data_IF_068564447298
#
_entry.id   IF_068564447298
#
_cell.length_a   1.000
_cell.length_b   1.000
_cell.length_c   1.000
_cell.angle_alpha   90.00
_cell.angle_beta   90.00
_cell.angle_gamma   90.00
#
_symmetry.space_group_name_H-M   'P 1'
#
loop_
_entity.id
_entity.type
_entity.pdbx_description
1 polymer ?
#
# COMPACT_ATOMS: atom_id res chain seq x y z
N UNK A 1 -29.93 42.47 42.96
CA UNK A 1 -30.09 42.44 41.62
C UNK A 1 -29.16 42.36 40.71
N UNK A 2 -29.00 42.04 39.76
CA UNK A 2 -27.83 42.12 38.23
C UNK A 2 -26.52 41.58 39.04
N UNK A 3 -25.93 40.57 38.52
CA UNK A 3 -25.65 39.84 37.19
C UNK A 3 -24.58 40.78 36.86
N UNK A 4 -23.15 40.40 36.38
CA UNK A 4 -22.48 39.98 35.23
C UNK A 4 -21.09 39.57 36.01
N UNK A 5 -21.09 38.18 35.88
CA UNK A 5 -19.93 37.83 35.53
C UNK A 5 -19.27 37.49 33.99
N UNK A 6 -18.58 38.26 33.97
CA UNK A 6 -17.48 38.14 32.82
C UNK A 6 -16.53 37.18 32.36
N UNK A 7 -17.24 35.89 32.76
CA UNK A 7 -15.95 34.98 31.76
C UNK A 7 -15.39 34.86 30.91
N UNK A 8 -14.33 35.43 30.08
CA UNK A 8 -14.28 35.04 29.12
C UNK A 8 -13.38 33.96 29.10
N UNK A 9 -14.07 32.83 28.91
CA UNK A 9 -13.46 31.59 28.16
C UNK A 9 -13.10 31.68 26.72
N UNK A 10 -11.19 31.73 26.64
CA UNK A 10 -10.94 31.91 25.65
C UNK A 10 -10.44 30.13 24.74
N UNK A 11 -11.80 29.89 24.41
CA UNK A 11 -11.53 28.71 23.63
C UNK A 11 -10.31 28.32 22.63
N UNK A 12 -9.30 27.60 23.16
CA UNK A 12 -8.47 27.29 22.12
C UNK A 12 -8.77 26.21 21.64
N UNK A 13 -9.65 26.29 20.44
CA UNK A 13 -9.73 25.19 19.22
C UNK A 13 -8.54 25.06 18.72
N UNK A 14 -7.43 24.35 19.19
CA UNK A 14 -5.88 24.08 18.98
C UNK A 14 -6.80 22.87 17.20
N UNK A 15 -6.62 23.52 16.31
CA UNK A 15 -7.03 23.37 15.40
C UNK A 15 -5.49 22.25 14.29
N UNK A 16 -5.23 21.03 14.75
CA UNK A 16 -4.49 20.57 15.06
C UNK A 16 -4.63 20.14 12.70
N UNK A 17 -3.85 21.25 12.53
CA UNK A 17 -3.57 20.62 10.90
C UNK A 17 -3.11 19.42 10.67
N UNK A 18 -3.19 18.49 10.33
CA UNK A 18 -2.47 17.24 10.06
C UNK A 18 -2.23 17.79 8.68
N UNK A 19 -0.34 17.74 8.85
CA UNK A 19 0.37 18.36 7.97
C UNK A 19 0.00 17.14 6.53
N UNK A 20 -1.32 17.79 5.64
CA UNK A 20 -1.00 17.37 4.49
C UNK A 20 0.20 18.23 2.97
N UNK A 21 1.49 18.05 2.99
CA UNK A 21 1.67 18.73 1.78
C UNK A 21 1.28 18.46 0.83
N UNK A 22 0.64 19.43 0.07
CA UNK A 22 -0.27 19.97 -0.62
C UNK A 22 0.37 19.71 -1.78
N UNK A 23 1.62 19.47 -2.01
CA UNK A 23 2.63 19.16 -3.32
C UNK A 23 3.48 17.67 -3.24
N UNK A 24 2.91 16.91 -2.61
CA UNK A 24 2.92 15.80 -2.69
C UNK A 24 2.52 15.11 -3.63
N UNK A 25 2.64 14.11 -4.30
CA UNK A 25 1.95 13.60 -5.67
C UNK A 25 1.97 12.38 -5.24
N UNK A 26 0.56 11.70 -4.79
CA UNK A 26 0.22 10.43 -4.52
C UNK A 26 -0.56 9.66 -5.20
N UNK A 27 0.01 9.05 -6.53
CA UNK A 27 -0.77 8.58 -8.12
C UNK A 27 -1.49 7.62 -7.38
N UNK A 28 -0.87 6.69 -6.30
CA UNK A 28 -0.79 4.94 -6.09
C UNK A 28 -2.33 5.55 -4.24
N UNK A 29 -3.19 5.03 -4.74
CA UNK A 29 -4.22 4.56 -3.62
C UNK A 29 -4.01 3.19 -3.29
N UNK A 30 -3.81 2.90 -1.96
CA UNK A 30 -3.81 1.41 -1.48
C UNK A 30 -4.97 1.22 -0.27
N UNK A 31 -5.53 0.04 -0.54
CA UNK A 31 -6.25 -0.66 -0.38
C UNK A 31 -5.97 -1.59 0.44
N UNK A 32 -6.10 -2.37 1.97
CA UNK A 32 -5.92 -3.39 2.58
C UNK A 32 -6.65 -3.77 3.21
N UNK A 33 -6.88 -5.06 2.71
CA UNK A 33 -8.42 -6.40 3.30
C UNK A 33 -7.91 -7.37 3.47
N UNK A 34 -8.72 -8.03 4.33
CA UNK A 34 -8.50 -9.72 4.59
C UNK A 34 -9.74 -10.37 3.90
N UNK A 35 -9.71 -11.51 3.66
CA UNK A 35 -10.82 -12.42 3.16
C UNK A 35 -10.89 -13.54 3.51
N UNK A 36 -11.64 -14.32 3.98
CA UNK A 36 -11.65 -16.09 4.32
C UNK A 36 -11.98 -16.68 3.48
N UNK A 37 -10.72 -17.77 3.17
CA UNK A 37 -11.28 -18.87 2.14
C UNK A 37 -11.73 -20.11 2.64
N UNK A 38 -10.89 -20.71 3.68
CA UNK A 38 -11.65 -22.00 4.19
C UNK A 38 -10.87 -21.84 5.79
N UNK A 39 -11.25 -23.05 6.43
CA UNK A 39 -11.16 -23.10 7.99
C UNK A 39 -9.73 -22.48 7.78
N UNK A 40 -9.50 -21.81 9.15
CA UNK A 40 -7.86 -20.54 9.43
C UNK A 40 -7.58 -20.64 8.31
N UNK A 41 -7.97 -19.96 6.50
CA UNK A 41 -6.73 -19.46 5.89
C UNK A 41 -8.23 -18.74 5.31
N UNK A 42 -6.85 -17.35 4.93
CA UNK A 42 -7.27 -16.02 4.73
C UNK A 42 -6.24 -15.41 3.16
N UNK A 43 -6.79 -15.04 2.19
CA UNK A 43 -6.31 -14.35 1.84
C UNK A 43 -5.86 -12.85 2.15
N UNK A 44 -5.08 -12.13 2.19
CA UNK A 44 -4.79 -10.40 2.83
C UNK A 44 -4.36 -10.24 1.01
N UNK A 45 -5.22 -9.31 0.77
CA UNK A 45 -5.63 -7.96 -0.31
C UNK A 45 -4.51 -6.93 -0.18
N UNK A 46 -3.69 -6.39 -0.87
CA UNK A 46 -2.96 -5.17 -1.04
C UNK A 46 -3.41 -4.51 -2.47
N UNK A 47 -4.60 -3.73 -2.65
CA UNK A 47 -4.63 -3.15 -3.31
C UNK A 47 -4.41 -1.74 -3.70
N UNK A 48 -3.50 -2.07 -5.17
CA UNK A 48 -3.13 -0.28 -5.47
C UNK A 48 -3.85 0.15 -6.66
N UNK A 49 -4.59 1.24 -6.24
CA UNK A 49 -5.16 1.50 -7.29
C UNK A 49 -4.28 3.24 -7.63
N UNK A 50 -4.22 2.77 -9.02
CA UNK A 50 -3.45 3.93 -9.66
C UNK A 50 -3.67 4.90 -10.32
N UNK A 51 -3.25 6.13 -10.43
CA UNK A 51 -4.26 7.18 -11.29
C UNK A 51 -3.55 7.04 -12.68
N UNK A 52 -4.46 7.23 -13.36
CA UNK A 52 -4.44 7.77 -15.01
C UNK A 52 -3.11 7.78 -15.89
N UNK A 53 -2.17 7.39 -16.44
CA UNK A 53 -1.22 7.70 -17.41
C UNK A 53 0.47 7.73 -16.04
N UNK A 54 -0.05 7.01 -14.64
CA UNK A 54 0.59 6.92 -14.02
C UNK A 54 1.22 5.12 -14.00
N UNK A 55 2.66 4.37 -13.68
CA UNK A 55 2.86 2.85 -13.24
C UNK A 55 3.43 2.87 -12.46
N UNK A 56 2.67 1.38 -11.63
CA UNK A 56 3.48 0.86 -10.31
C UNK A 56 4.22 -0.35 -11.08
N UNK A 57 5.22 -0.43 -10.66
CA UNK A 57 6.04 -1.43 -10.99
C UNK A 57 5.93 -3.11 -10.32
N UNK A 58 5.82 -4.00 -10.76
CA UNK A 58 6.29 -5.43 -10.67
C UNK A 58 6.93 -5.39 -9.36
N UNK A 59 6.90 -6.78 -8.67
CA UNK A 59 8.07 -7.68 -7.77
C UNK A 59 8.80 -8.41 -8.77
N UNK A 60 8.58 -8.57 -9.76
CA UNK A 60 9.38 -8.85 -10.51
C UNK A 60 9.82 -8.78 -12.04
N UNK A 61 10.59 -8.41 -11.91
CA UNK A 61 11.31 -7.38 -13.01
C UNK A 61 12.45 -7.81 -13.68
N UNK A 62 12.54 -7.59 -14.90
CA UNK A 62 13.76 -8.07 -16.03
C UNK A 62 15.04 -7.42 -15.37
N UNK A 63 16.37 -8.21 -15.70
CA UNK A 63 17.46 -7.87 -15.02
C UNK A 63 17.85 -6.21 -15.52
N UNK A 64 17.55 -5.82 -17.09
CA UNK A 64 17.99 -4.14 -17.43
C UNK A 64 16.81 -3.23 -16.83
N UNK A 65 16.11 -3.13 -15.71
CA UNK A 65 15.10 -2.72 -15.07
C UNK A 65 15.71 -1.41 -14.45
N UNK A 66 15.75 -0.66 -14.39
CA UNK A 66 16.21 0.62 -13.28
C UNK A 66 15.53 1.14 -12.42
N UNK A 67 14.02 0.84 -12.51
CA UNK A 67 13.34 1.66 -11.58
C UNK A 67 12.80 0.01 -10.30
N UNK A 68 12.76 0.74 -9.42
CA UNK A 68 12.75 0.20 -7.81
C UNK A 68 11.21 -0.63 -7.92
N UNK A 69 11.68 -2.46 -7.71
CA UNK A 69 10.15 -2.89 -7.76
C UNK A 69 9.69 -2.90 -6.77
N UNK A 70 8.30 -3.47 -6.47
CA UNK A 70 7.51 -3.41 -5.63
C UNK A 70 7.95 -4.45 -4.41
N UNK A 71 7.81 -4.22 -3.23
CA UNK A 71 8.42 -5.30 -2.03
C UNK A 71 7.61 -4.87 -1.42
N UNK A 72 6.12 -6.37 -0.85
CA UNK A 72 5.96 -7.02 0.42
C UNK A 72 6.52 -7.51 0.99
N UNK A 73 6.70 -6.39 2.51
CA UNK A 73 6.94 -7.00 3.42
C UNK A 73 6.17 -7.90 4.99
N UNK A 74 5.84 -8.84 5.09
CA UNK A 74 4.90 -9.06 6.42
C UNK A 74 5.68 -9.36 7.81
N UNK A 75 4.99 -8.44 8.67
CA UNK A 75 6.00 -8.86 9.94
C UNK A 75 5.47 -10.45 10.75
N UNK A 76 6.57 -10.85 11.11
CA UNK A 76 6.69 -12.25 11.50
C UNK A 76 5.40 -11.84 12.62
N UNK A 77 4.55 -13.17 12.85
CA UNK A 77 3.77 -13.22 14.20
C UNK A 77 3.40 -14.90 14.27
N UNK A 78 4.24 -15.42 15.48
CA UNK A 78 3.95 -16.56 15.87
C UNK A 78 2.54 -17.38 15.72
N UNK A 79 1.49 -16.52 15.67
CA UNK A 79 0.00 -17.57 15.10
C UNK A 79 0.01 -17.79 13.85
N UNK A 80 0.49 -16.78 12.82
CA UNK A 80 0.53 -17.01 11.59
C UNK A 80 1.61 -18.02 10.90
N UNK A 81 0.99 -19.05 9.65
CA UNK A 81 2.14 -19.09 8.45
C UNK A 81 1.56 -18.30 7.14
N UNK A 82 2.57 -18.01 6.49
CA UNK A 82 2.97 -18.03 5.16
C UNK A 82 2.62 -18.83 3.60
N UNK A 83 1.73 -18.92 3.09
CA UNK A 83 1.32 -19.93 2.35
C UNK A 83 2.13 -19.38 1.25
N UNK A 84 3.29 -19.74 0.68
CA UNK A 84 3.82 -18.98 -0.49
C UNK A 84 4.19 -17.69 -0.57
N UNK A 85 4.84 -17.69 -2.11
CA UNK A 85 4.99 -16.00 -1.99
C UNK A 85 3.95 -14.70 -2.26
N UNK A 86 4.05 -13.58 -2.22
CA UNK A 86 2.70 -12.76 -3.07
C UNK A 86 2.77 -12.84 -3.93
N UNK A 87 1.23 -13.49 -4.79
CA UNK A 87 1.19 -13.19 -5.46
C UNK A 87 0.70 -12.21 -6.66
N UNK A 88 0.72 -11.59 -7.59
CA UNK A 88 -0.25 -10.30 -8.39
C UNK A 88 -1.16 -10.62 -9.31
N UNK A 89 -1.85 -10.24 -8.87
CA UNK A 89 -2.93 -10.09 -9.79
C UNK A 89 -3.75 -8.50 -10.63
N UNK A 90 -3.24 -8.41 -11.99
CA UNK A 90 -3.86 -7.45 -12.83
C UNK A 90 -3.11 -7.50 -13.82
N UNK A 91 -3.32 -6.31 -15.17
CA UNK A 91 -3.02 -6.57 -16.51
C UNK A 91 -1.47 -6.26 -16.63
N UNK A 92 -0.19 -7.08 -15.89
CA UNK A 92 0.85 -6.72 -15.95
C UNK A 92 1.54 -6.25 -17.71
N UNK A 93 2.11 -5.30 -17.69
CA UNK A 93 2.61 -4.70 -18.90
C UNK A 93 4.28 -4.97 -19.39
N UNK A 94 4.75 -5.24 -20.35
CA UNK A 94 5.74 -5.64 -20.68
C UNK A 94 6.55 -4.42 -21.12
N UNK A 95 6.82 -3.67 -20.89
CA UNK A 95 7.35 -1.97 -21.02
C UNK A 95 8.57 -2.18 -21.71
N UNK A 96 8.86 -1.48 -22.73
CA UNK A 96 9.98 -0.96 -23.24
C UNK A 96 10.42 0.42 -23.78
N UNK A 97 11.45 0.97 -23.08
CA UNK A 97 11.90 2.19 -23.32
C UNK A 97 12.73 2.39 -24.38
N UNK A 98 12.49 2.35 -25.77
CA UNK A 98 12.93 2.81 -26.83
C UNK A 98 13.87 3.36 -26.95
N UNK A 99 14.34 4.81 -26.17
CA UNK A 99 15.45 5.65 -26.43
C UNK A 99 16.35 5.18 -24.98
N UNK A 100 16.04 4.39 -24.06
CA UNK A 100 16.93 3.81 -23.11
C UNK A 100 17.06 2.89 -23.45
N UNK A 101 16.63 1.80 -23.99
CA UNK A 101 16.66 0.37 -24.22
C UNK A 101 16.28 -0.43 -22.70
N UNK A 102 15.86 -0.13 -21.91
CA UNK A 102 15.65 -0.58 -20.97
C UNK A 102 14.29 -1.06 -20.63
N UNK A 103 13.92 -2.40 -20.24
CA UNK A 103 12.71 -2.74 -19.85
C UNK A 103 12.07 -2.61 -18.51
N UNK A 104 10.58 -2.71 -18.54
CA UNK A 104 9.76 -2.89 -17.18
C UNK A 104 9.06 -3.43 -17.24
N UNK A 105 8.89 -4.29 -16.05
CA UNK A 105 7.58 -5.14 -15.74
C UNK A 105 6.14 -3.71 -14.67
N UNK A 106 5.20 -3.73 -15.58
CA UNK A 106 4.54 -2.47 -14.83
C UNK A 106 3.04 -2.72 -14.40
N UNK A 107 2.67 -2.10 -14.11
CA UNK A 107 0.72 -1.76 -14.26
C UNK A 107 -0.02 -0.55 -14.09
N UNK A 108 -0.63 -0.69 -14.61
CA UNK A 108 -2.08 1.02 -14.64
C UNK A 108 -3.06 0.05 -14.16
N UNK A 109 -3.86 1.25 -13.90
CA UNK A 109 -5.25 1.13 -13.19
C UNK A 109 -5.01 0.81 -11.82
N UNK A 110 -5.14 -0.29 -11.58
CA UNK A 110 -5.32 -0.85 -10.78
C UNK A 110 -3.98 -2.71 -10.72
N UNK A 111 -3.55 -3.39 -9.56
CA UNK A 111 -2.84 -4.60 -9.45
C UNK A 111 -3.74 -4.77 -8.10
N UNK A 112 -3.27 -5.84 -7.58
CA UNK A 112 -3.56 -6.58 -6.46
C UNK A 112 -3.03 -7.38 -5.76
N UNK A 113 -2.04 -7.25 -4.62
CA UNK A 113 -1.23 -8.34 -4.13
C UNK A 113 -1.90 -8.64 -3.36
N UNK A 114 -1.67 -10.53 -3.60
CA UNK A 114 -2.19 -11.50 -2.52
C UNK A 114 -1.43 -12.14 -1.33
N UNK A 115 -1.17 -12.28 -0.39
CA UNK A 115 -0.89 -13.25 0.35
C UNK A 115 -1.73 -14.17 0.94
N UNK A 116 -1.61 -15.37 0.41
CA UNK A 116 -2.88 -16.54 1.34
C UNK A 116 -1.69 -16.57 2.73
N UNK A 117 -2.36 -16.64 3.75
CA UNK A 117 -2.09 -16.86 5.24
C UNK A 117 -2.99 -17.97 6.05
N UNK A 118 -1.92 -18.38 6.51
CA UNK A 118 -2.90 -19.76 7.70
C UNK A 118 -2.98 -19.77 9.12
N UNK A 119 -3.49 -19.53 9.86
CA UNK A 119 -4.03 -18.86 11.41
C UNK A 119 -3.13 -20.44 12.01
N UNK A 120 -2.63 -20.71 13.15
CA UNK A 120 -2.21 -21.79 13.39
C UNK A 120 -3.26 -22.29 14.94
N UNK A 121 -4.12 -20.97 15.42
CA UNK A 121 -5.06 -21.06 16.59
C UNK A 121 -6.11 -20.26 15.84
N UNK A 122 -7.66 -20.73 16.67
CA UNK A 122 -8.70 -19.82 16.71
C UNK A 122 -8.75 -18.21 17.29
N UNK A 123 -7.25 -17.65 17.83
CA UNK A 123 -7.30 -16.67 18.51
C UNK A 123 -7.71 -15.46 17.70
N UNK A 124 -7.94 -14.38 17.91
CA UNK A 124 -8.22 -13.24 16.74
C UNK A 124 -6.79 -12.38 16.68
N UNK A 125 -6.68 -12.69 15.83
CA UNK A 125 -5.04 -11.65 15.46
C UNK A 125 -5.55 -11.27 14.49
N UNK A 126 -4.01 -10.10 14.15
CA UNK A 126 -3.80 -9.06 12.73
C UNK A 126 -2.47 -10.29 11.72
N UNK A 127 -2.48 -9.75 10.83
CA UNK A 127 -1.70 -9.56 9.57
C UNK A 127 -1.04 -8.17 9.58
N UNK A 128 -0.19 -7.82 10.04
CA UNK A 128 1.18 -6.37 9.59
C UNK A 128 2.27 -6.67 8.76
N UNK A 129 2.65 -5.26 8.22
CA UNK A 129 3.63 -5.39 6.98
C UNK A 129 3.49 -4.11 6.79
N UNK A 130 4.54 -3.79 5.63
CA UNK A 130 4.73 -2.57 4.84
C UNK A 130 4.66 -3.52 3.15
N UNK A 131 4.37 -2.06 2.34
CA UNK A 131 4.56 -2.10 0.93
C UNK A 131 5.68 -1.15 0.67
N UNK A 132 6.76 -1.27 0.28
CA UNK A 132 7.71 -0.51 -0.09
C UNK A 132 7.28 -0.17 -2.10
N UNK A 133 7.07 0.88 -3.08
CA UNK A 133 7.26 0.74 -4.33
C UNK A 133 7.79 2.46 -4.54
N UNK A 134 7.65 2.16 -5.73
CA UNK A 134 7.94 3.07 -6.86
C UNK A 134 7.03 3.47 -7.69
N UNK A 135 6.88 4.68 -8.20
CA UNK A 135 5.83 4.93 -9.36
C UNK A 135 6.30 5.99 -10.30
N UNK A 136 6.26 6.11 -11.44
CA UNK A 136 6.52 6.30 -12.72
C UNK A 136 5.49 7.10 -13.52
N UNK A 137 5.68 8.74 -13.99
CA UNK A 137 4.49 8.88 -15.65
C UNK A 137 6.23 9.02 -16.87
N UNK A 138 5.44 9.19 -17.53
CA UNK A 138 6.17 9.43 -18.76
C UNK A 138 7.02 10.88 -18.95
N UNK A 139 7.14 11.18 -17.52
CA UNK A 139 8.20 12.26 -17.65
C UNK A 139 9.07 12.25 -16.52
N UNK A 140 8.51 11.40 -15.34
CA UNK A 140 9.44 11.24 -14.24
C UNK A 140 9.30 10.15 -13.46
N UNK A 141 10.12 9.73 -12.24
CA UNK A 141 9.81 8.79 -11.52
C UNK A 141 9.79 9.56 -10.20
N UNK A 142 8.81 9.32 -9.18
CA UNK A 142 8.70 9.89 -7.88
C UNK A 142 9.99 8.74 -7.16
N UNK A 143 10.23 9.10 -5.47
CA UNK A 143 11.34 8.42 -4.72
C UNK A 143 10.01 7.25 -4.33
N UNK A 144 11.07 6.14 -3.79
CA UNK A 144 10.31 5.08 -3.29
C UNK A 144 9.93 5.82 -2.10
N UNK A 145 8.59 5.14 -2.05
CA UNK A 145 7.60 5.27 -0.76
C UNK A 145 7.10 3.70 -0.22
N UNK A 146 6.63 4.08 1.30
CA UNK A 146 6.61 2.96 2.08
C UNK A 146 5.65 3.16 2.76
N UNK A 147 4.34 2.01 2.31
CA UNK A 147 3.31 2.18 3.29
C UNK A 147 2.89 0.96 4.34
N UNK A 148 2.37 1.56 5.49
CA UNK A 148 2.39 0.20 6.31
C UNK A 148 0.59 -0.24 6.26
N UNK A 149 0.85 -1.38 6.90
CA UNK A 149 -0.60 -2.03 7.09
C UNK A 149 -0.88 -2.78 8.08
N UNK A 150 -1.84 -3.25 8.88
CA UNK A 150 -2.66 -3.45 10.06
C UNK A 150 -3.41 -4.47 9.39
N UNK A 151 -3.96 -5.49 9.31
CA UNK A 151 -5.06 -5.79 8.81
C UNK A 151 -5.80 -7.22 9.83
N UNK A 152 -7.10 -7.13 9.84
CA UNK A 152 -7.67 -8.08 11.25
C UNK A 152 -8.24 -9.11 10.65
N UNK A 153 -7.67 -10.23 10.79
CA UNK A 153 -8.36 -12.03 10.38
C UNK A 153 -9.29 -11.61 11.26
N UNK A 154 -10.18 -11.51 10.05
CA UNK A 154 -11.96 -11.67 10.51
C UNK A 154 -12.80 -12.74 9.49
#
# INVERSE_FOLDING_TARGET
MKTLFTAVALLFVGYCAYGQNPYAQNPISWNFTSKKVSDKTFEVHLTANIQPGWHLYSQDQPDDAIAAPTSVKINNNPLLKLDGKVKEIGNMEKYKDKILGISAHQYSNKVDFIQLIKMKTNAMTNVSGSVAFQTCDDKKCLPVKTVNFNIALK
#
